data_IF_910027401646
#
_entry.id   IF_910027401646
#
_cell.length_a   1.000
_cell.length_b   1.000
_cell.length_c   1.000
_cell.angle_alpha   90.00
_cell.angle_beta   90.00
_cell.angle_gamma   90.00
#
_symmetry.space_group_name_H-M   'P 1'
#
loop_
_entity.id
_entity.type
_entity.pdbx_description
1 polymer ?
#
# COMPACT_ATOMS: atom_id res chain seq x y z
N UNK A 1 8.01 -7.89 2.32
CA UNK A 1 6.74 -7.21 2.17
C UNK A 1 6.12 -8.46 0.81
N UNK A 2 5.31 -9.55 0.89
CA UNK A 2 4.74 -10.39 0.29
C UNK A 2 3.77 -10.34 -0.32
N UNK A 3 2.89 -11.00 -1.54
CA UNK A 3 1.73 -10.80 -2.36
C UNK A 3 0.61 -11.02 -0.92
N UNK A 4 -0.16 -10.58 0.22
CA UNK A 4 -1.11 -11.09 0.89
C UNK A 4 -0.71 -10.38 2.20
N UNK A 5 0.21 -9.51 2.18
CA UNK A 5 0.49 -8.91 3.70
C UNK A 5 -0.06 -8.00 3.69
N UNK A 6 -0.66 -7.73 4.88
CA UNK A 6 -1.60 -6.65 5.50
C UNK A 6 -0.62 -5.80 5.99
N UNK A 7 -0.08 -4.20 6.16
CA UNK A 7 0.70 -3.24 6.21
C UNK A 7 -0.39 -1.85 6.71
N UNK A 8 -0.10 -1.60 8.09
CA UNK A 8 -0.72 -0.23 8.57
C UNK A 8 0.10 0.81 7.96
N UNK A 9 -0.27 1.59 6.86
CA UNK A 9 -0.05 2.97 5.91
C UNK A 9 -0.68 4.42 6.21
N UNK A 10 0.45 5.41 6.14
CA UNK A 10 -0.36 6.78 6.18
C UNK A 10 -0.79 7.29 4.74
N UNK A 11 -1.77 7.80 4.96
CA UNK A 11 -1.87 8.04 3.62
C UNK A 11 -1.33 9.88 3.16
N UNK A 12 -1.68 10.23 4.67
CA UNK A 12 -1.43 11.72 4.45
C UNK A 12 0.06 12.43 4.30
N UNK A 13 0.09 13.52 2.83
CA UNK A 13 -1.18 14.37 2.72
C UNK A 13 -1.59 14.02 1.68
N UNK A 14 -2.85 14.17 1.43
CA UNK A 14 -3.34 13.68 0.36
C UNK A 14 -4.33 15.32 -0.24
N UNK A 15 -4.58 14.93 -2.15
CA UNK A 15 -5.61 15.86 -2.45
C UNK A 15 -7.13 15.34 -3.11
N UNK A 16 -8.23 16.22 -2.65
CA UNK A 16 -9.42 16.45 -3.16
C UNK A 16 -9.78 15.06 -2.72
N UNK A 17 -10.52 13.70 -3.38
CA UNK A 17 -10.87 12.48 -2.92
C UNK A 17 -10.19 11.53 -2.74
N UNK A 18 -9.03 11.97 -2.86
CA UNK A 18 -7.82 10.46 -2.32
C UNK A 18 -8.10 9.85 -1.09
N UNK A 19 -7.85 8.59 -1.06
CA UNK A 19 -8.17 7.98 0.09
C UNK A 19 -6.87 7.92 1.35
N UNK A 20 -7.53 8.79 2.37
CA UNK A 20 -6.79 9.49 3.17
C UNK A 20 -6.56 8.68 4.80
N UNK A 21 -5.93 8.91 5.79
CA UNK A 21 -5.54 8.68 6.93
C UNK A 21 -4.39 7.05 7.00
N UNK A 22 -4.68 6.89 8.35
CA UNK A 22 -3.75 5.85 8.58
C UNK A 22 -4.96 4.75 8.09
N UNK A 23 -4.27 3.85 7.42
CA UNK A 23 -5.54 2.42 6.77
C UNK A 23 -4.23 1.29 6.61
N UNK A 24 -5.18 0.24 6.96
CA UNK A 24 -4.38 -0.74 6.61
C UNK A 24 -4.89 -1.14 4.70
N UNK A 25 -3.36 -1.47 4.16
CA UNK A 25 -3.21 -1.95 2.98
C UNK A 25 -2.91 -3.33 2.89
N UNK A 26 -3.68 -4.08 1.85
CA UNK A 26 -3.30 -5.38 1.41
C UNK A 26 -2.16 -5.19 0.09
N UNK A 27 -1.32 -5.92 0.15
CA UNK A 27 0.03 -6.21 -1.26
C UNK A 27 -0.39 -7.07 -2.24
N UNK A 28 -0.20 -6.01 -3.15
CA UNK A 28 -0.73 -7.22 -4.58
C UNK A 28 0.17 -7.40 -5.19
N UNK A 29 1.58 -6.40 -5.49
CA UNK A 29 2.84 -7.59 -5.93
C UNK A 29 3.25 -8.15 -5.50
N UNK A 30 3.86 -9.09 -6.29
CA UNK A 30 5.07 -10.34 -5.93
C UNK A 30 6.52 -9.33 -5.71
N UNK A 31 6.93 -10.25 -4.31
CA UNK A 31 8.06 -10.41 -3.74
C UNK A 31 8.95 -9.66 -4.83
N UNK A 32 9.42 -10.10 -6.06
CA UNK A 32 10.79 -9.63 -6.90
C UNK A 32 10.13 -7.99 -7.16
N UNK A 33 8.95 -7.75 -7.49
CA UNK A 33 8.98 -6.57 -7.92
C UNK A 33 9.08 -5.39 -6.51
N UNK A 34 8.58 -6.17 -5.40
CA UNK A 34 8.80 -5.23 -4.26
C UNK A 34 10.30 -4.84 -3.77
N UNK A 35 11.05 -5.77 -4.27
CA UNK A 35 12.66 -5.71 -3.71
C UNK A 35 13.16 -4.57 -4.96
N UNK A 36 13.06 -5.26 -5.99
CA UNK A 36 13.40 -4.79 -6.99
C UNK A 36 14.12 -3.53 -7.09
N UNK A 37 12.39 -2.90 -7.17
CA UNK A 37 11.80 -1.28 -7.10
C UNK A 37 11.82 -0.95 -5.92
N UNK A 38 12.24 -1.08 -4.73
CA UNK A 38 12.07 -1.05 -3.58
C UNK A 38 10.21 -0.40 -3.13
N UNK A 39 9.34 -0.99 -3.85
CA UNK A 39 7.95 -0.13 -3.58
C UNK A 39 7.32 -1.58 -3.93
N UNK A 40 5.72 -1.07 -3.28
CA UNK A 40 4.65 -2.52 -3.68
C UNK A 40 3.72 -1.72 -4.36
N UNK A 41 2.85 -2.30 -5.14
CA UNK A 41 1.54 -1.85 -5.35
C UNK A 41 0.26 -2.65 -4.20
N UNK A 42 -0.41 -1.61 -3.42
CA UNK A 42 -1.42 -2.50 -2.63
C UNK A 42 -2.57 -1.30 -3.26
N UNK A 43 -3.62 -2.17 -2.10
CA UNK A 43 -4.92 -1.89 -1.94
C UNK A 43 -5.72 -0.99 -0.75
N UNK A 44 -6.21 -0.54 -0.29
CA UNK A 44 -6.98 -0.08 0.94
C UNK A 44 -8.33 0.07 0.84
N UNK A 45 -8.93 -0.23 1.64
CA UNK A 45 -10.57 0.08 2.10
C UNK A 45 -10.84 1.23 1.50
N UNK A 46 -12.25 1.37 1.16
CA UNK A 46 -12.80 2.95 1.35
C UNK A 46 -12.95 3.71 2.89
#
# INVERSE_FOLDING_TARGET
>A
MERGDIYAVCLDPTTGSEQRGSRPALVLSTADFNRSLSRCLGVVNH
#
